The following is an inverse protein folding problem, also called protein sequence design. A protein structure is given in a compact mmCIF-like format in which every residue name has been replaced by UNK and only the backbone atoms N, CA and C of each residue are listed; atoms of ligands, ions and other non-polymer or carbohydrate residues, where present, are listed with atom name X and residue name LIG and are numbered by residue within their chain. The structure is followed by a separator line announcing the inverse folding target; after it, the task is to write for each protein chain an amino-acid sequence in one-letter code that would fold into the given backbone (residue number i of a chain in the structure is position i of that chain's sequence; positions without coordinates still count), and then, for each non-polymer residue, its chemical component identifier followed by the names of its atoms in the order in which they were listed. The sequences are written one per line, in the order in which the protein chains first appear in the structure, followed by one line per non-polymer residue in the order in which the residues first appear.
data_IF_759578543987
#
_entry.id   IF_759578543987
#
_cell.length_a   1.000
_cell.length_b   1.000
_cell.length_c   1.000
_cell.angle_alpha   90.00
_cell.angle_beta   90.00
_cell.angle_gamma   90.00
#
_symmetry.space_group_name_H-M   'P 1'
#
loop_
_entity.id
_entity.type
_entity.pdbx_description
1 polymer ?
#
# COMPACT_ATOMS: atom_id res chain seq x y z
N UNK A 1 -19.86 53.26 -56.95
CA UNK A 1 -19.59 51.73 -57.74
C UNK A 1 -19.39 51.03 -57.14
N UNK A 2 -20.47 49.90 -57.54
CA UNK A 2 -20.40 48.17 -57.09
C UNK A 2 -20.62 47.41 -55.50
N UNK A 3 -21.45 47.18 -55.56
CA UNK A 3 -22.14 45.83 -54.44
C UNK A 3 -20.99 44.99 -55.29
N UNK A 4 -21.02 43.90 -53.91
CA UNK A 4 -21.80 42.36 -54.00
C UNK A 4 -20.79 41.39 -53.00
N UNK A 5 -21.78 40.77 -52.26
CA UNK A 5 -22.05 39.29 -51.85
C UNK A 5 -20.98 38.68 -50.30
N UNK A 6 -21.95 38.24 -50.06
CA UNK A 6 -22.16 37.14 -48.78
C UNK A 6 -21.40 35.74 -49.39
N UNK A 7 -20.32 35.54 -48.31
CA UNK A 7 -20.28 34.39 -48.45
C UNK A 7 -20.71 33.55 -46.86
N UNK A 8 -21.09 32.32 -46.72
CA UNK A 8 -21.01 31.88 -45.37
C UNK A 8 -19.41 30.96 -45.71
N UNK A 9 -18.87 30.98 -44.50
CA UNK A 9 -17.95 29.41 -44.46
C UNK A 9 -18.32 28.62 -43.01
N UNK A 10 -18.76 27.19 -43.23
CA UNK A 10 -18.46 26.58 -42.10
C UNK A 10 -17.24 25.78 -42.02
N UNK A 11 -16.85 25.14 -40.96
CA UNK A 11 -15.92 24.53 -40.72
C UNK A 11 -16.34 23.22 -40.18
N UNK A 12 -16.37 22.20 -40.42
CA UNK A 12 -16.61 20.85 -39.78
C UNK A 12 -15.06 20.36 -39.69
N UNK A 13 -14.96 19.96 -38.34
CA UNK A 13 -14.06 18.92 -37.58
C UNK A 13 -14.24 18.00 -36.85
N UNK A 14 -14.19 16.53 -37.89
CA UNK A 14 -14.43 15.23 -37.48
C UNK A 14 -13.40 14.69 -36.13
N UNK A 15 -14.05 14.47 -35.36
CA UNK A 15 -13.47 13.29 -34.19
C UNK A 15 -14.22 11.52 -34.86
N UNK A 16 -13.47 10.82 -34.22
CA UNK A 16 -13.57 9.46 -34.87
C UNK A 16 -13.78 8.92 -33.60
N UNK A 17 -14.68 8.01 -33.42
CA UNK A 17 -15.04 7.38 -32.31
C UNK A 17 -14.59 5.88 -32.86
N UNK A 18 -13.74 4.80 -32.66
CA UNK A 18 -13.90 3.37 -32.63
C UNK A 18 -14.68 2.86 -32.03
N UNK A 19 -15.96 2.11 -31.94
CA UNK A 19 -16.82 1.04 -31.32
C UNK A 19 -16.19 -0.11 -31.64
N UNK A 20 -16.02 -1.26 -30.88
CA UNK A 20 -16.29 -2.43 -31.08
C UNK A 20 -17.11 -3.39 -30.27
N UNK A 21 -17.96 -4.18 -31.26
CA UNK A 21 -19.33 -4.56 -30.49
C UNK A 21 -18.80 -6.32 -30.18
N UNK A 22 -19.48 -6.50 -29.48
CA UNK A 22 -19.34 -8.19 -28.89
C UNK A 22 -20.91 -8.29 -29.18
N UNK A 23 -21.04 -9.58 -29.95
CA UNK A 23 -22.35 -9.95 -30.44
C UNK A 23 -23.06 -11.16 -29.25
N UNK A 24 -23.65 -11.36 -29.37
CA UNK A 24 -24.48 -12.27 -28.40
C UNK A 24 -24.90 -13.37 -29.52
N UNK A 25 -24.65 -15.01 -28.68
CA UNK A 25 -25.93 -16.13 -29.68
C UNK A 25 -25.49 -17.17 -28.72
N UNK A 26 -27.03 -17.45 -28.08
CA UNK A 26 -27.48 -18.73 -27.64
C UNK A 26 -28.08 -19.78 -28.10
N UNK A 27 -28.25 -20.71 -28.08
CA UNK A 27 -29.01 -21.59 -28.16
C UNK A 27 -29.01 -23.36 -26.90
N UNK A 28 -30.67 -23.44 -26.62
CA UNK A 28 -30.20 -24.55 -25.63
C UNK A 28 -30.84 -26.09 -26.41
N UNK A 29 -30.61 -26.76 -25.36
CA UNK A 29 -31.25 -27.91 -25.11
C UNK A 29 -31.08 -29.23 -26.24
N UNK A 30 -30.76 -30.03 -25.19
CA UNK A 30 -31.21 -31.19 -25.06
C UNK A 30 -30.71 -33.12 -25.51
N UNK A 31 -31.37 -33.87 -24.78
CA UNK A 31 -31.04 -35.70 -24.67
C UNK A 31 -29.56 -36.19 -24.41
N UNK A 32 -29.64 -36.68 -23.55
CA UNK A 32 -29.46 -38.07 -23.52
C UNK A 32 -28.32 -39.08 -23.74
N UNK A 33 -27.67 -39.67 -23.14
CA UNK A 33 -27.69 -41.21 -22.36
C UNK A 33 -26.59 -42.03 -21.89
N UNK A 34 -26.73 -42.67 -20.59
CA UNK A 34 -25.80 -43.56 -20.55
C UNK A 34 -24.45 -43.54 -20.13
N UNK A 35 -23.89 -44.25 -18.99
CA UNK A 35 -23.17 -44.80 -18.44
C UNK A 35 -22.26 -46.04 -18.94
N UNK A 36 -21.49 -47.06 -18.53
CA UNK A 36 -20.42 -46.91 -17.57
C UNK A 36 -18.60 -47.35 -18.01
N UNK A 37 -18.22 -47.04 -17.29
CA UNK A 37 -17.09 -47.63 -16.72
C UNK A 37 -15.67 -48.23 -17.08
N UNK A 38 -14.65 -48.13 -17.05
CA UNK A 38 -13.44 -48.67 -17.01
C UNK A 38 -12.52 -48.42 -18.09
N UNK A 39 -11.29 -48.34 -18.16
CA UNK A 39 -10.23 -49.49 -17.58
C UNK A 39 -8.69 -48.72 -17.97
N UNK A 40 -8.09 -48.65 -16.88
CA UNK A 40 -6.56 -49.07 -16.48
C UNK A 40 -5.79 -50.31 -17.55
N UNK A 41 -4.76 -50.44 -18.39
CA UNK A 41 -3.53 -50.31 -17.77
C UNK A 41 -2.21 -50.19 -19.08
N UNK A 42 -1.07 -50.21 -18.92
CA UNK A 42 0.17 -50.34 -17.81
C UNK A 42 1.18 -49.73 -18.68
N UNK A 43 2.20 -49.50 -17.34
CA UNK A 43 3.58 -48.85 -17.98
C UNK A 43 4.25 -49.67 -18.95
N UNK A 44 5.62 -49.46 -19.68
CA UNK A 44 6.92 -49.71 -19.28
C UNK A 44 7.62 -49.49 -20.48
N UNK A 45 9.10 -49.26 -19.93
CA UNK A 45 10.42 -49.54 -20.93
C UNK A 45 10.80 -48.74 -21.94
N UNK A 46 12.04 -48.46 -22.77
CA UNK A 46 13.68 -48.58 -21.95
C UNK A 46 14.29 -47.90 -23.05
N UNK A 47 15.47 -47.91 -22.73
CA UNK A 47 16.56 -47.54 -23.87
C UNK A 47 16.83 -46.70 -24.31
N UNK A 48 18.29 -46.16 -24.08
CA UNK A 48 19.42 -45.67 -24.63
C UNK A 48 19.61 -44.60 -25.71
N UNK A 49 20.53 -43.86 -25.42
CA UNK A 49 21.97 -42.99 -25.65
C UNK A 49 22.23 -42.93 -26.97
N UNK A 50 22.50 -41.89 -27.60
CA UNK A 50 23.41 -41.84 -28.87
C UNK A 50 23.61 -40.04 -28.74
N UNK A 51 25.39 -40.00 -28.47
CA UNK A 51 26.24 -39.21 -28.88
C UNK A 51 25.76 -37.75 -29.27
N UNK A 52 26.23 -36.84 -28.98
CA UNK A 52 27.28 -35.64 -29.31
C UNK A 52 26.54 -35.04 -31.10
N UNK A 53 27.59 -33.51 -31.00
CA UNK A 53 28.69 -32.98 -30.55
C UNK A 53 28.79 -31.31 -30.10
N UNK A 54 29.93 -31.45 -29.20
CA UNK A 54 30.86 -30.31 -28.75
C UNK A 54 30.85 -28.97 -29.77
N UNK A 55 31.04 -27.94 -29.23
CA UNK A 55 31.59 -26.50 -30.44
C UNK A 55 32.08 -25.76 -29.34
N UNK A 56 33.73 -26.30 -29.26
CA UNK A 56 34.77 -25.28 -28.06
C UNK A 56 34.24 -24.12 -28.88
N UNK A 57 34.91 -22.91 -27.92
CA UNK A 57 35.99 -21.45 -27.97
C UNK A 57 35.57 -20.05 -27.60
N UNK A 58 36.62 -19.46 -27.61
CA UNK A 58 37.44 -19.47 -26.29
C UNK A 58 37.60 -18.42 -25.27
N UNK A 59 38.66 -18.91 -24.28
CA UNK A 59 39.23 -18.16 -23.13
C UNK A 59 39.46 -16.44 -24.03
N UNK A 60 39.81 -15.53 -22.87
CA UNK A 60 40.50 -14.42 -22.71
C UNK A 60 41.00 -14.31 -21.54
N UNK A 61 42.06 -13.86 -21.51
CA UNK A 61 43.31 -13.49 -20.39
C UNK A 61 43.28 -12.04 -20.45
N UNK A 62 43.51 -12.08 -19.03
CA UNK A 62 43.58 -10.34 -18.34
C UNK A 62 44.85 -9.76 -19.07
N UNK A 63 44.54 -8.12 -18.48
CA UNK A 63 46.15 -8.21 -17.82
C UNK A 63 46.15 -6.95 -16.42
N UNK A 64 46.77 -7.60 -15.72
CA UNK A 64 47.08 -6.67 -14.81
C UNK A 64 47.06 -5.15 -14.86
N UNK A 65 46.82 -4.37 -14.07
CA UNK A 65 47.60 -2.21 -13.97
C UNK A 65 48.40 -2.68 -12.81
N UNK A 66 49.56 -2.24 -13.13
CA UNK A 66 50.73 -2.12 -12.24
C UNK A 66 50.32 -0.34 -11.69
N UNK A 67 50.59 0.18 -9.92
CA UNK A 67 50.35 1.57 -9.53
C UNK A 67 52.14 1.63 -10.11
N UNK A 68 52.66 3.44 -9.93
CA UNK A 68 53.89 3.40 -8.89
C UNK A 68 53.73 5.00 -8.03
N UNK A 69 54.18 4.15 -7.12
CA UNK A 69 54.14 5.35 -5.48
C UNK A 69 54.82 6.80 -6.18
N UNK A 70 54.55 7.49 -5.07
CA UNK A 70 55.40 8.75 -4.64
C UNK A 70 55.93 10.29 -5.77
N UNK A 71 55.65 11.50 -4.84
CA UNK A 71 56.37 12.28 -4.25
C UNK A 71 55.77 13.31 -3.49
N UNK A 72 56.08 13.61 -2.67
CA UNK A 72 55.72 15.11 -2.52
C UNK A 72 56.70 15.99 -2.00
N UNK A 73 56.60 17.50 -2.42
CA UNK A 73 56.93 17.98 -1.32
C UNK A 73 55.67 19.58 -0.30
N UNK A 74 55.96 19.14 0.73
CA UNK A 74 56.03 20.95 1.69
C UNK A 74 55.40 21.89 1.15
N UNK A 75 54.60 22.47 2.50
CA UNK A 75 54.99 23.38 3.55
C UNK A 75 53.47 24.73 2.88
N UNK A 76 52.89 24.71 4.33
CA UNK A 76 52.10 25.97 4.91
C UNK A 76 52.37 27.10 4.36
N UNK A 77 51.59 28.37 4.91
CA UNK A 77 50.77 28.11 6.63
C UNK A 77 49.66 28.94 6.80
N UNK A 78 48.92 28.79 7.68
CA UNK A 78 48.02 29.04 8.42
C UNK A 78 47.22 30.01 7.97
N UNK A 79 45.46 30.38 8.67
CA UNK A 79 44.98 31.57 9.23
C UNK A 79 43.84 30.75 10.02
N UNK A 80 44.03 31.35 11.25
CA UNK A 80 43.05 31.03 12.14
C UNK A 80 41.79 32.25 11.88
N UNK A 81 41.02 31.89 12.61
CA UNK A 81 39.72 32.81 12.56
C UNK A 81 38.44 31.35 13.23
N UNK A 82 38.67 32.02 14.29
CA UNK A 82 37.61 31.94 15.73
C UNK A 82 36.62 32.49 15.90
N UNK A 83 35.22 32.10 15.55
CA UNK A 83 34.09 32.71 15.81
C UNK A 83 32.89 31.47 16.14
N UNK A 84 31.89 31.67 17.24
CA UNK A 84 31.14 31.11 17.74
C UNK A 84 29.90 31.73 16.77
N UNK A 85 29.14 30.87 16.40
CA UNK A 85 27.61 31.24 16.75
C UNK A 85 26.61 30.19 16.45
N UNK A 86 26.42 30.22 17.63
CA UNK A 86 24.75 29.68 17.57
C UNK A 86 23.98 29.77 16.85
N UNK A 87 23.41 28.62 16.31
CA UNK A 87 22.15 28.78 15.33
C UNK A 87 21.23 28.21 15.61
N UNK A 88 20.21 28.45 16.74
CA UNK A 88 18.76 27.67 17.06
C UNK A 88 18.05 27.79 15.35
N UNK A 89 17.84 26.54 14.76
CA UNK A 89 16.62 26.41 14.16
C UNK A 89 16.07 27.21 13.08
N UNK A 90 15.33 26.81 12.27
CA UNK A 90 13.74 26.21 12.92
C UNK A 90 13.37 25.22 11.92
N UNK A 91 13.13 24.06 13.12
CA UNK A 91 11.91 23.31 13.10
C UNK A 91 11.09 23.86 12.16
N UNK A 92 10.69 23.55 10.89
CA UNK A 92 9.96 23.85 9.78
C UNK A 92 8.52 22.87 10.21
N UNK A 93 7.86 23.20 11.62
CA UNK A 93 6.35 23.22 11.70
C UNK A 93 5.72 23.22 10.49
N UNK A 94 5.36 22.14 10.02
CA UNK A 94 4.72 22.01 8.77
C UNK A 94 3.20 22.55 9.62
N UNK A 95 2.70 23.32 9.41
CA UNK A 95 1.60 24.09 9.92
C UNK A 95 0.65 23.12 9.40
N UNK A 96 -0.20 22.33 10.26
CA UNK A 96 -1.68 21.35 9.88
C UNK A 96 -2.36 22.08 8.80
N UNK A 97 -2.79 22.17 8.29
CA UNK A 97 -3.60 22.10 6.84
C UNK A 97 -4.85 22.59 7.62
N UNK A 98 -5.72 23.81 8.12
CA UNK A 98 -6.98 24.38 8.70
C UNK A 98 -8.01 22.91 8.54
N UNK A 99 -8.38 22.93 9.05
CA UNK A 99 -9.76 21.75 9.32
C UNK A 99 -10.69 22.43 7.76
N UNK A 100 -11.42 21.50 7.09
CA UNK A 100 -12.36 21.92 5.80
C UNK A 100 -13.33 22.63 6.41
N UNK A 101 -14.09 23.73 5.96
CA UNK A 101 -15.06 24.63 6.53
C UNK A 101 -16.30 23.70 6.34
N UNK A 102 -16.55 23.14 4.70
CA UNK A 102 -17.52 22.38 4.80
C UNK A 102 -17.09 21.06 4.53
N UNK A 103 -18.08 19.89 5.60
CA UNK A 103 -17.66 19.00 5.70
C UNK A 103 -18.46 17.82 5.03
N UNK A 104 -18.89 16.70 4.37
CA UNK A 104 -19.62 15.90 3.78
C UNK A 104 -19.46 14.86 4.33
N UNK A 105 -20.61 14.35 5.34
CA UNK A 105 -20.16 13.12 6.23
C UNK A 105 -21.19 12.15 5.83
N UNK A 106 -20.92 10.75 5.15
CA UNK A 106 -21.21 9.73 5.03
C UNK A 106 -22.00 8.61 6.38
N UNK A 107 -22.85 8.16 6.51
CA UNK A 107 -22.64 7.29 7.74
C UNK A 107 -22.30 5.69 7.04
N UNK A 108 -22.22 4.90 8.56
CA UNK A 108 -21.63 3.71 7.97
C UNK A 108 -23.22 3.24 7.10
N UNK A 109 -22.77 2.40 6.36
CA UNK A 109 -23.82 1.48 5.59
C UNK A 109 -23.93 -0.12 5.88
N UNK A 110 -24.94 -1.13 6.01
CA UNK A 110 -25.03 -2.22 6.38
C UNK A 110 -24.68 -2.82 5.08
N UNK A 111 -23.51 -3.18 4.97
CA UNK A 111 -23.08 -4.39 3.83
C UNK A 111 -23.79 -5.83 3.84
N UNK A 112 -24.83 -6.41 4.49
CA UNK A 112 -25.36 -7.42 4.42
C UNK A 112 -26.25 -7.43 3.77
N UNK A 113 -26.10 -7.20 2.43
CA UNK A 113 -26.99 -7.41 1.26
C UNK A 113 -27.46 -9.07 1.00
N UNK A 114 -28.43 -9.46 -0.10
CA UNK A 114 -28.69 -8.41 -0.25
C UNK A 114 -30.05 -7.29 0.17
N UNK A 115 -29.91 -6.23 0.10
CA UNK A 115 -30.31 -5.22 0.62
C UNK A 115 -31.19 -3.84 0.07
N UNK A 116 -32.29 -3.09 0.40
CA UNK A 116 -32.52 -2.04 -0.09
C UNK A 116 -31.99 -0.53 1.19
N UNK A 117 -30.89 -0.49 0.97
CA UNK A 117 -29.88 0.68 2.87
C UNK A 117 -30.67 1.88 2.41
N UNK A 118 -31.27 2.41 3.47
CA UNK A 118 -31.03 4.25 3.30
C UNK A 118 -29.92 4.45 3.67
N UNK A 119 -29.55 5.78 3.37
CA UNK A 119 -28.14 6.40 3.66
C UNK A 119 -28.51 7.68 3.49
N UNK A 120 -28.29 8.47 5.03
CA UNK A 120 -28.61 9.99 5.12
C UNK A 120 -27.26 10.81 5.09
N UNK A 121 -26.40 11.48 4.12
CA UNK A 121 -25.74 11.99 3.80
C UNK A 121 -25.78 13.51 4.63
N UNK A 122 -25.11 14.05 5.17
CA UNK A 122 -24.89 15.36 6.15
C UNK A 122 -23.82 16.02 5.55
N UNK A 123 -24.53 17.15 5.18
CA UNK A 123 -23.40 18.58 5.13
C UNK A 123 -23.50 19.65 6.20
N UNK A 124 -22.37 19.74 6.42
CA UNK A 124 -22.43 20.78 7.76
C UNK A 124 -21.33 22.00 7.23
N UNK A 125 -22.08 22.69 7.64
CA UNK A 125 -20.98 24.15 7.09
C UNK A 125 -20.68 25.29 8.11
N UNK A 126 -19.58 25.25 8.52
CA UNK A 126 -18.67 25.65 9.49
C UNK A 126 -17.95 26.82 9.16
N UNK A 127 -18.19 27.56 7.98
CA UNK A 127 -17.80 28.56 7.33
C UNK A 127 -18.55 29.92 7.99
N UNK A 128 -18.19 31.02 7.83
CA UNK A 128 -18.69 32.55 8.39
C UNK A 128 -19.60 32.60 7.44
N UNK A 129 -20.17 32.47 5.79
CA UNK A 129 -20.99 32.98 5.18
C UNK A 129 -21.81 31.47 5.00
N UNK A 130 -22.80 32.05 4.28
CA UNK A 130 -23.81 30.99 3.78
C UNK A 130 -24.11 30.16 2.90
N UNK A 131 -24.26 28.85 2.89
CA UNK A 131 -24.61 28.22 1.51
C UNK A 131 -25.58 28.26 0.76
N UNK A 132 -25.58 28.28 -0.35
CA UNK A 132 -26.85 28.01 -0.97
C UNK A 132 -27.00 27.53 -1.98
N UNK A 133 -27.86 26.98 -3.35
CA UNK A 133 -28.26 26.53 -4.73
C UNK A 133 -27.87 24.98 -4.34
N UNK A 134 -27.71 24.70 -2.81
CA UNK A 134 -26.96 23.32 -2.14
C UNK A 134 -27.42 22.44 -3.44
N UNK A 135 -26.86 21.25 -3.83
CA UNK A 135 -27.13 19.74 -4.51
C UNK A 135 -26.23 18.83 -4.04
N UNK A 136 -26.62 18.09 -3.32
CA UNK A 136 -25.30 16.58 -2.75
C UNK A 136 -25.73 15.25 -3.55
N UNK A 137 -24.93 14.88 -4.17
CA UNK A 137 -24.77 13.51 -4.82
C UNK A 137 -24.39 12.12 -4.51
N UNK A 138 -24.86 11.22 -4.26
CA UNK A 138 -24.23 10.26 -3.20
C UNK A 138 -24.00 9.06 -4.84
N UNK A 139 -23.10 8.53 -4.83
CA UNK A 139 -22.50 7.15 -5.36
C UNK A 139 -22.08 5.85 -4.31
N UNK A 140 -22.68 5.13 -4.76
CA UNK A 140 -22.20 3.62 -3.91
C UNK A 140 -20.88 3.41 -4.66
N UNK A 141 -20.20 2.26 -4.53
CA UNK A 141 -19.21 1.16 -4.86
C UNK A 141 -19.66 1.07 -6.89
N UNK A 142 -18.81 1.01 -7.40
CA UNK A 142 -18.74 0.95 -8.94
C UNK A 142 -20.09 -0.12 -9.10
N UNK A 143 -21.23 -0.59 -9.61
CA UNK A 143 -22.28 -1.28 -10.17
C UNK A 143 -23.20 -1.23 -9.05
N UNK A 144 -23.49 -0.61 -8.07
CA UNK A 144 -24.53 -0.15 -6.94
C UNK A 144 -25.35 0.75 -7.62
N UNK A 145 -26.53 0.74 -7.41
CA UNK A 145 -27.68 1.08 -7.58
C UNK A 145 -28.66 2.27 -6.78
N UNK A 146 -27.95 3.85 -6.72
CA UNK A 146 -28.31 4.47 -5.79
C UNK A 146 -29.40 5.13 -6.70
N UNK A 147 -30.78 5.60 -5.84
CA UNK A 147 -31.64 6.45 -6.36
C UNK A 147 -32.22 7.49 -5.37
N UNK A 148 -33.01 8.90 -5.36
CA UNK A 148 -31.85 9.45 -6.38
C UNK A 148 -30.72 9.47 -6.58
N UNK A 149 -29.84 9.41 -7.59
CA UNK A 149 -28.38 9.69 -7.31
C UNK A 149 -27.63 10.90 -7.34
N UNK A 150 -28.98 12.27 -7.03
CA UNK A 150 -28.66 13.85 -6.12
C UNK A 150 -30.03 14.05 -5.74
N UNK A 151 -29.90 15.18 -4.78
CA UNK A 151 -30.53 15.45 -4.05
C UNK A 151 -30.67 17.17 -3.78
N UNK A 152 -31.29 18.09 -4.45
CA UNK A 152 -31.05 19.39 -3.83
C UNK A 152 -31.48 19.27 -2.65
N UNK A 153 -30.89 20.25 -1.87
CA UNK A 153 -31.82 20.65 -0.30
C UNK A 153 -31.36 21.95 0.17
N UNK A 154 -31.67 22.78 0.88
CA UNK A 154 -32.13 23.95 1.81
C UNK A 154 -30.78 24.53 1.96
N UNK A 155 -30.97 26.07 1.68
CA UNK A 155 -29.67 26.54 2.05
C UNK A 155 -28.98 26.51 3.62
N UNK A 156 -27.99 26.40 3.26
CA UNK A 156 -27.35 25.94 4.96
C UNK A 156 -26.60 27.22 5.76
N UNK A 157 -27.27 27.56 6.69
CA UNK A 157 -26.49 28.60 7.32
C UNK A 157 -25.34 28.25 8.00
N UNK A 158 -24.29 29.21 8.54
CA UNK A 158 -22.86 29.09 9.39
C UNK A 158 -23.14 28.50 10.17
N UNK A 159 -22.87 26.99 10.73
CA UNK A 159 -22.64 26.52 11.96
C UNK A 159 -23.76 25.63 12.00
N UNK A 160 -24.43 25.34 11.02
CA UNK A 160 -25.59 24.37 10.81
C UNK A 160 -25.54 23.77 9.83
N UNK A 161 -26.11 22.38 9.72
CA UNK A 161 -25.90 21.06 9.05
C UNK A 161 -27.36 20.98 8.39
N UNK A 162 -27.35 20.48 6.91
CA UNK A 162 -28.50 19.50 6.45
C UNK A 162 -28.35 18.26 5.80
N UNK A 163 -29.21 17.41 5.73
CA UNK A 163 -29.28 16.25 5.52
C UNK A 163 -29.66 15.44 4.10
N UNK A 164 -29.50 14.74 3.20
CA UNK A 164 -29.84 14.26 2.29
C UNK A 164 -30.24 12.88 2.44
N UNK A 165 -31.44 11.87 1.92
CA UNK A 165 -31.22 10.57 2.24
C UNK A 165 -31.16 10.21 0.66
N UNK A 166 -30.94 9.05 0.64
CA UNK A 166 -30.62 8.36 -0.57
C UNK A 166 -31.16 6.71 -0.09
N UNK A 167 -31.98 6.08 -1.21
CA UNK A 167 -32.13 4.64 -1.40
C UNK A 167 -30.82 4.01 -2.20
N UNK A 168 -30.27 2.47 -2.05
CA UNK A 168 -29.34 1.74 -2.63
C UNK A 168 -29.44 0.60 -2.65
N UNK A 169 -29.29 0.13 -3.48
CA UNK A 169 -29.62 -1.46 -3.73
C UNK A 169 -27.68 -2.05 -3.43
N UNK A 170 -28.00 -2.78 -1.91
CA UNK A 170 -26.82 -3.19 -1.74
C UNK A 170 -26.36 -4.55 -2.32
N UNK A 171 -25.57 -5.40 -2.93
CA UNK A 171 -25.77 -6.50 -3.22
C UNK A 171 -25.57 -7.75 -2.68
N UNK A 172 -25.92 -8.96 -2.82
CA UNK A 172 -25.01 -10.03 -2.07
C UNK A 172 -23.94 -9.86 -2.01
N UNK A 173 -23.66 -10.07 -0.51
CA UNK A 173 -21.85 -10.22 0.15
C UNK A 173 -21.11 -11.17 -0.13
N UNK A 174 -20.18 -11.10 -0.89
CA UNK A 174 -19.48 -12.28 -1.53
C UNK A 174 -18.50 -12.20 -0.62
N UNK A 175 -17.54 -13.66 -0.57
CA UNK A 175 -16.37 -13.95 0.50
C UNK A 175 -15.64 -13.39 0.03
N UNK A 176 -14.19 -13.44 0.90
CA UNK A 176 -13.26 -12.05 0.87
C UNK A 176 -13.53 -10.72 1.13
N UNK A 177 -12.12 -10.33 1.75
CA UNK A 177 -11.76 -9.17 2.00
C UNK A 177 -12.43 -8.20 1.00
N UNK A 178 -12.70 -7.11 0.79
CA UNK A 178 -12.94 -5.91 0.08
C UNK A 178 -12.96 -4.72 0.34
N UNK A 179 -12.68 -3.31 -0.02
CA UNK A 179 -13.42 -2.22 0.53
C UNK A 179 -14.54 -1.80 -0.04
N UNK A 180 -15.78 -1.30 -0.03
CA UNK A 180 -16.62 -0.41 -0.24
C UNK A 180 -16.41 1.26 0.14
N UNK A 181 -16.44 1.48 -1.29
CA UNK A 181 -15.93 3.45 -1.05
C UNK A 181 -17.25 3.73 -1.29
N UNK A 182 -17.71 4.67 -0.76
CA UNK A 182 -18.86 5.80 -1.07
C UNK A 182 -18.52 7.13 -0.74
N UNK A 183 -19.00 7.88 -2.30
CA UNK A 183 -18.66 8.87 -2.09
C UNK A 183 -19.84 10.20 -2.12
N UNK A 184 -19.85 11.28 -1.71
CA UNK A 184 -20.38 11.89 -1.79
C UNK A 184 -20.30 13.10 -2.10
N UNK A 185 -20.45 14.12 -3.24
CA UNK A 185 -20.40 15.38 -3.25
C UNK A 185 -21.15 16.51 -3.32
N UNK A 186 -20.92 17.42 -2.62
CA UNK A 186 -21.82 18.55 -2.66
C UNK A 186 -21.47 19.47 -3.34
N UNK A 187 -22.50 20.39 -4.14
CA UNK A 187 -22.09 22.08 -4.85
C UNK A 187 -22.90 22.66 -4.39
N UNK A 188 -22.21 24.14 -4.10
CA UNK A 188 -23.19 25.14 -3.77
C UNK A 188 -22.57 26.70 -4.07
N UNK A 189 -23.07 27.37 -3.53
CA UNK A 189 -22.87 28.75 -3.62
C UNK A 189 -22.83 29.30 -2.01
N UNK A 190 -22.05 30.38 -2.63
CA UNK A 190 -21.11 30.69 -1.21
C UNK A 190 -20.23 29.97 -0.34
N UNK A 191 -20.64 29.89 1.11
CA UNK A 191 -19.96 28.88 1.98
C UNK A 191 -18.71 29.59 2.57
N UNK A 192 -17.35 28.87 1.57
CA UNK A 192 -16.17 28.67 1.82
C UNK A 192 -15.31 29.71 0.53
N UNK A 193 -16.43 29.41 -0.76
CA UNK A 193 -16.33 30.14 -1.76
C UNK A 193 -15.34 28.85 -2.62
N UNK A 194 -15.20 27.68 -2.10
CA UNK A 194 -15.39 26.52 -2.77
C UNK A 194 -16.13 26.26 -4.30
N UNK A 195 -17.05 26.14 -3.82
CA UNK A 195 -18.45 25.58 -4.72
C UNK A 195 -18.41 24.04 -4.36
N UNK A 196 -17.42 23.74 -4.28
CA UNK A 196 -17.65 22.02 -3.62
C UNK A 196 -17.11 21.78 -2.74
N UNK A 197 -17.66 20.56 -2.45
CA UNK A 197 -16.92 19.54 -1.28
C UNK A 197 -17.48 18.62 -1.12
N UNK A 198 -16.11 16.91 -0.55
CA UNK A 198 -16.13 15.68 -1.23
C UNK A 198 -16.30 15.25 0.22
N UNK A 199 -16.87 14.35 0.57
CA UNK A 199 -17.08 13.13 1.61
C UNK A 199 -16.81 11.89 0.86
N UNK A 200 -15.67 11.34 1.44
CA UNK A 200 -15.65 9.80 0.73
C UNK A 200 -15.92 8.83 2.24
N UNK A 201 -16.17 8.06 2.38
CA UNK A 201 -16.18 6.51 3.29
C UNK A 201 -15.92 5.25 2.70
N UNK A 202 -15.22 4.69 3.27
CA UNK A 202 -14.60 3.40 2.81
C UNK A 202 -14.89 2.91 4.04
N UNK A 203 -15.18 1.23 3.64
CA UNK A 203 -15.85 0.06 5.08
C UNK A 203 -15.07 -1.00 3.95
N UNK A 204 -15.29 -1.92 4.82
CA UNK A 204 -14.85 -3.47 4.56
C UNK A 204 -15.59 -4.32 4.84
N UNK A 205 -16.20 -5.42 3.34
CA UNK A 205 -16.74 -6.11 3.65
C UNK A 205 -16.76 -7.18 4.60
N UNK A 206 -15.86 -7.52 5.17
CA UNK A 206 -15.23 -7.85 6.22
C UNK A 206 -14.73 -7.53 7.47
N UNK A 207 -14.44 -7.99 8.62
CA UNK A 207 -14.33 -7.00 9.67
C UNK A 207 -12.59 -7.73 9.63
N UNK A 208 -11.65 -6.25 9.72
CA UNK A 208 -10.13 -6.39 9.78
C UNK A 208 -9.50 -7.67 10.87
N UNK A 209 -8.49 -8.16 10.92
CA UNK A 209 -8.09 -8.93 11.87
C UNK A 209 -7.94 -7.87 12.69
N UNK A 210 -7.49 -8.70 14.00
CA UNK A 210 -6.51 -7.95 15.01
C UNK A 210 -5.46 -8.09 15.68
N UNK A 211 -4.83 -9.12 14.56
CA UNK A 211 -3.27 -10.01 15.03
C UNK A 211 -2.59 -9.87 14.14
N UNK A 212 -1.73 -8.97 13.61
CA UNK A 212 -0.43 -9.24 12.24
C UNK A 212 0.16 -10.58 12.40
N UNK A 213 0.20 -11.56 13.52
CA UNK A 213 0.44 -12.59 13.26
C UNK A 213 -0.58 -13.71 12.65
N UNK A 214 -1.62 -13.38 12.67
CA UNK A 214 -2.63 -13.62 11.69
C UNK A 214 -2.61 -13.71 10.83
N UNK A 215 -2.02 -12.67 10.04
CA UNK A 215 -1.85 -12.49 8.60
C UNK A 215 -0.66 -13.18 7.51
N UNK A 216 0.35 -13.09 8.68
CA UNK A 216 1.87 -13.54 8.28
C UNK A 216 1.32 -15.04 7.50
N UNK A 217 2.11 -15.00 6.19
CA UNK A 217 1.32 -15.66 5.26
C UNK A 217 3.07 -16.34 4.37
N UNK A 218 4.68 -15.75 4.88
CA UNK A 218 5.70 -15.88 4.80
C UNK A 218 6.56 -16.51 5.73
N UNK A 219 7.75 -17.15 5.30
CA UNK A 219 8.59 -17.69 6.34
C UNK A 219 9.96 -17.23 6.04
N UNK A 220 10.34 -15.67 6.66
CA UNK A 220 11.15 -15.06 6.68
C UNK A 220 12.93 -15.20 7.60
N UNK A 221 12.04 -16.24 8.65
CA UNK A 221 13.71 -16.26 9.62
C UNK A 221 13.58 -17.90 10.02
N UNK A 222 14.63 -18.33 9.49
CA UNK A 222 14.93 -20.16 10.00
C UNK A 222 16.18 -19.93 10.90
N UNK A 223 16.19 -21.19 11.48
CA UNK A 223 16.83 -21.65 12.72
C UNK A 223 18.30 -22.07 11.42
N UNK A 224 19.30 -21.81 12.21
CA UNK A 224 20.66 -22.31 11.40
C UNK A 224 20.67 -23.85 11.47
N UNK A 225 20.07 -24.34 12.16
CA UNK A 225 19.65 -25.80 11.86
C UNK A 225 18.45 -26.27 11.10
N UNK A 226 18.20 -25.17 10.55
CA UNK A 226 16.52 -25.49 9.79
C UNK A 226 16.10 -24.41 9.15
N UNK A 227 17.40 -24.44 7.67
CA UNK A 227 17.45 -23.66 7.05
C UNK A 227 16.79 -23.77 5.59
N UNK A 228 16.37 -24.48 5.47
CA UNK A 228 15.58 -24.88 4.49
C UNK A 228 13.56 -24.79 4.29
N UNK A 229 13.32 -23.78 5.31
CA UNK A 229 11.78 -23.82 5.79
C UNK A 229 11.20 -22.66 5.53
N UNK A 230 12.08 -21.65 4.86
CA UNK A 230 11.40 -20.26 4.84
C UNK A 230 12.12 -20.10 3.53
N UNK A 231 11.51 -18.81 2.58
CA UNK A 231 11.75 -18.25 1.62
C UNK A 231 11.43 -16.51 1.30
N UNK A 232 12.63 -15.69 1.97
CA UNK A 232 12.30 -14.40 2.10
C UNK A 232 12.05 -13.71 0.92
N UNK A 233 13.48 -14.09 -0.22
CA UNK A 233 13.57 -13.73 -0.96
C UNK A 233 13.39 -14.05 -2.12
N UNK A 234 12.50 -14.74 -2.12
CA UNK A 234 12.09 -16.20 -3.78
C UNK A 234 12.97 -17.15 -3.76
N UNK A 235 14.24 -17.57 -3.47
CA UNK A 235 15.63 -18.25 -3.95
C UNK A 235 15.63 -19.06 -2.82
N UNK A 236 14.50 -19.05 -1.73
CA UNK A 236 14.97 -20.15 -0.41
C UNK A 236 15.55 -19.58 1.17
N UNK A 237 16.22 -18.24 0.57
CA UNK A 237 17.23 -17.85 1.89
C UNK A 237 16.24 -16.45 2.64
N UNK A 238 16.74 -17.10 4.07
CA UNK A 238 15.99 -16.35 5.04
C UNK A 238 17.11 -15.41 6.03
N UNK A 239 16.91 -14.69 6.69
CA UNK A 239 17.54 -14.58 8.07
C UNK A 239 17.15 -15.11 8.99
N UNK A 240 18.89 -15.42 9.56
CA UNK A 240 19.19 -16.52 10.51
C UNK A 240 18.24 -16.08 12.09
N UNK A 241 17.56 -16.73 12.67
CA UNK A 241 17.34 -16.35 13.88
C UNK A 241 18.36 -16.11 15.03
N UNK A 242 19.37 -16.81 15.01
CA UNK A 242 20.56 -16.78 15.64
C UNK A 242 21.13 -15.64 15.75
N UNK A 243 21.27 -14.95 14.54
CA UNK A 243 22.42 -14.13 14.06
C UNK A 243 21.63 -12.41 14.49
N UNK A 244 20.14 -12.81 14.18
CA UNK A 244 19.00 -11.87 14.68
C UNK A 244 19.07 -11.48 16.41
N UNK A 245 19.07 -13.13 17.37
CA UNK A 245 19.45 -12.92 18.75
C UNK A 245 20.55 -12.20 19.22
N UNK A 246 21.68 -12.75 18.08
CA UNK A 246 22.85 -11.59 18.47
C UNK A 246 23.13 -10.37 18.52
N UNK A 247 22.04 -9.59 17.77
CA UNK A 247 22.06 -8.22 17.61
C UNK A 247 20.45 -7.44 18.38
N UNK A 248 20.33 -8.62 19.60
CA UNK A 248 19.07 -8.23 20.24
C UNK A 248 17.63 -8.27 19.80
N UNK A 249 17.43 -8.69 18.66
CA UNK A 249 15.92 -9.26 17.64
C UNK A 249 15.59 -10.40 17.68
N UNK A 250 16.02 -11.11 18.60
CA UNK A 250 15.25 -12.28 19.04
C UNK A 250 13.95 -12.28 18.79
N UNK A 251 13.30 -13.56 18.73
CA UNK A 251 11.76 -13.84 18.70
C UNK A 251 10.86 -13.00 19.74
N UNK A 252 10.06 -11.92 19.80
CA UNK A 252 9.25 -11.32 20.72
C UNK A 252 10.16 -9.91 21.32
N UNK A 253 11.75 -10.04 20.14
CA UNK A 253 12.38 -8.29 21.31
C UNK A 253 11.61 -7.25 21.33
N UNK A 254 11.87 -6.29 21.65
CA UNK A 254 11.18 -4.86 21.62
C UNK A 254 12.17 -4.44 21.07
N UNK A 255 11.75 -3.11 19.54
CA UNK A 255 12.83 -2.12 18.78
C UNK A 255 12.40 -0.84 18.68
N UNK A 256 13.25 0.35 19.29
CA UNK A 256 12.60 1.34 19.07
C UNK A 256 13.20 2.20 17.87
N UNK A 257 11.91 2.00 17.04
CA UNK A 257 12.57 3.28 15.57
C UNK A 257 11.55 3.84 15.75
N UNK A 258 11.61 5.31 14.99
CA UNK A 258 11.21 6.53 14.63
C UNK A 258 9.84 6.83 15.67
N UNK A 259 9.79 7.19 16.87
CA UNK A 259 9.36 7.10 18.25
C UNK A 259 8.38 5.75 18.44
N UNK A 260 8.71 4.64 18.20
CA UNK A 260 7.70 3.45 18.56
C UNK A 260 8.63 2.27 18.75
N UNK A 261 7.58 1.42 19.83
CA UNK A 261 8.15 0.34 20.20
C UNK A 261 7.35 -0.56 19.50
N UNK A 262 8.65 -1.30 18.63
CA UNK A 262 8.21 -2.12 17.61
C UNK A 262 8.31 -3.35 18.34
N UNK A 263 7.57 -4.73 17.74
CA UNK A 263 7.96 -6.25 18.54
C UNK A 263 8.31 -7.32 17.05
N UNK A 264 9.56 -7.53 17.50
CA UNK A 264 9.84 -8.92 16.49
C UNK A 264 8.92 -9.89 16.83
N UNK A 265 8.30 -10.38 15.53
CA UNK A 265 7.64 -11.66 15.21
C UNK A 265 8.28 -12.75 16.34
N UNK A 266 6.90 -13.35 17.23
CA UNK A 266 7.30 -14.12 18.65
C UNK A 266 7.21 -15.50 18.20
N UNK A 267 7.04 -15.76 16.74
CA UNK A 267 6.92 -17.24 15.64
C UNK A 267 8.03 -18.35 15.68
N UNK A 268 8.13 -19.08 16.22
CA UNK A 268 9.24 -20.02 16.23
C UNK A 268 9.72 -19.75 14.81
N UNK A 269 11.13 -20.15 14.36
CA UNK A 269 12.13 -19.92 13.47
C UNK A 269 11.81 -20.97 12.69
N UNK A 270 11.31 -20.77 11.36
CA UNK A 270 10.66 -21.69 10.22
C UNK A 270 9.33 -21.80 10.19
N UNK A 271 8.72 -20.98 11.14
CA UNK A 271 7.44 -20.78 10.62
C UNK A 271 6.88 -19.42 10.59
N UNK A 272 5.69 -19.19 9.75
CA UNK A 272 5.32 -18.25 9.15
C UNK A 272 5.09 -16.44 10.54
N UNK A 273 6.38 -16.12 10.20
CA UNK A 273 6.65 -14.51 11.00
C UNK A 273 6.30 -13.52 10.18
N UNK A 274 6.12 -13.39 9.14
CA UNK A 274 5.92 -12.08 8.25
C UNK A 274 4.93 -11.97 7.25
N UNK A 275 4.49 -10.71 7.21
CA UNK A 275 3.26 -10.91 5.96
C UNK A 275 3.81 -9.85 4.65
N UNK A 276 3.99 -10.93 3.21
CA UNK A 276 3.90 -10.62 2.40
C UNK A 276 3.18 -9.52 1.74
N UNK A 277 3.16 -8.31 1.67
CA UNK A 277 2.12 -7.35 1.80
C UNK A 277 1.40 -7.68 0.28
N UNK A 278 -0.11 -7.82 0.20
CA UNK A 278 -1.19 -8.30 -0.66
C UNK A 278 -2.40 -7.20 -0.31
N UNK A 279 -2.65 -5.86 -0.26
CA UNK A 279 -3.76 -5.38 0.62
C UNK A 279 -4.10 -5.57 1.66
N UNK A 280 -3.95 -6.60 2.82
CA UNK A 280 -4.70 -6.94 3.90
C UNK A 280 -5.13 -5.99 4.91
N UNK A 281 -5.78 -6.04 5.37
CA UNK A 281 -6.32 -5.47 6.80
C UNK A 281 -5.93 -6.09 8.26
N UNK A 282 -5.32 -4.76 8.73
CA UNK A 282 -5.32 -5.19 10.84
C UNK A 282 -6.02 -4.01 10.84
N UNK A 283 -6.12 -4.53 12.14
CA UNK A 283 -7.11 -3.65 12.93
C UNK A 283 -5.93 -2.52 13.96
N UNK A 284 -6.32 -1.85 14.09
CA UNK A 284 -4.88 -0.98 15.14
C UNK A 284 -5.82 -0.84 16.33
N UNK A 285 -6.64 0.30 16.63
CA UNK A 285 -7.74 0.88 17.68
C UNK A 285 -6.31 1.69 18.47
N UNK A 286 -5.70 2.55 17.77
CA UNK A 286 -4.91 3.34 18.94
C UNK A 286 -4.70 4.82 18.12
N UNK A 287 -4.46 5.88 18.95
CA UNK A 287 -3.92 7.22 18.49
C UNK A 287 -2.42 7.42 18.57
N UNK A 288 -2.36 8.55 17.58
CA UNK A 288 -0.77 8.75 18.15
C UNK A 288 -0.35 9.64 16.86
N UNK A 289 0.53 9.80 16.23
CA UNK A 289 1.38 10.80 15.33
C UNK A 289 1.59 10.23 14.15
N UNK A 290 2.43 8.78 14.37
CA UNK A 290 2.74 7.96 13.29
C UNK A 290 2.54 7.13 13.26
N UNK A 291 2.07 6.05 12.43
CA UNK A 291 2.07 4.39 11.96
C UNK A 291 3.31 4.12 11.62
N UNK A 292 4.45 2.87 12.09
CA UNK A 292 5.53 2.88 12.07
C UNK A 292 5.40 1.18 11.67
N UNK A 293 6.42 0.98 11.07
CA UNK A 293 6.40 -0.45 10.23
C UNK A 293 7.96 -0.94 10.44
N UNK A 294 7.75 -2.19 10.98
CA UNK A 294 9.35 -2.85 10.54
C UNK A 294 8.89 -3.72 9.27
N UNK A 295 10.00 -3.68 8.70
CA UNK A 295 9.81 -4.42 7.42
C UNK A 295 11.35 -4.25 6.43
N UNK A 296 10.93 -5.48 5.31
CA UNK A 296 12.09 -5.22 4.53
C UNK A 296 11.82 -5.76 2.98
N UNK A 297 12.75 -5.25 2.32
CA UNK A 297 12.24 -5.31 0.65
C UNK A 297 13.30 -6.77 0.14
N UNK A 298 12.34 -7.49 -0.82
CA UNK A 298 13.26 -8.25 -0.99
C UNK A 298 13.55 -8.04 -2.56
N UNK A 299 13.12 -6.83 -3.03
CA UNK A 299 13.39 -6.32 -4.19
C UNK A 299 13.82 -4.95 -3.88
N UNK A 300 14.35 -4.05 -5.06
CA UNK A 300 14.91 -2.68 -5.01
C UNK A 300 13.91 -1.88 -4.86
N UNK A 301 12.39 -2.53 -5.33
CA UNK A 301 10.95 -2.00 -5.74
C UNK A 301 9.73 -2.43 -4.55
N UNK A 302 10.30 -2.34 -3.40
CA UNK A 302 9.45 -2.95 -2.41
C UNK A 302 8.83 -1.19 -1.79
N UNK A 303 8.56 -0.66 -2.75
CA UNK A 303 7.20 0.31 -2.16
C UNK A 303 5.95 0.33 -2.34
N UNK A 304 4.92 1.13 -1.95
CA UNK A 304 3.78 1.11 -1.87
C UNK A 304 2.64 1.85 -1.31
N UNK A 305 1.58 1.77 -1.24
CA UNK A 305 0.80 2.93 0.06
C UNK A 305 0.29 2.15 0.94
N UNK A 306 0.61 2.82 2.09
CA UNK A 306 -0.63 2.02 3.06
C UNK A 306 -1.59 3.46 3.32
N UNK A 307 -2.93 2.61 3.77
CA UNK A 307 -4.12 3.73 4.10
C UNK A 307 -4.67 3.07 5.16
N UNK A 308 -4.77 4.23 5.71
CA UNK A 308 -5.37 4.48 7.49
C UNK A 308 -6.42 4.82 7.67
N UNK A 309 -7.39 4.16 8.17
CA UNK A 309 -9.24 4.38 8.25
C UNK A 309 -9.43 4.34 9.59
N UNK A 310 -9.71 5.58 10.07
CA UNK A 310 -10.16 6.02 11.50
C UNK A 310 -11.68 5.60 11.96
N UNK A 311 -11.52 5.92 13.48
CA UNK A 311 -12.93 5.39 13.78
C UNK A 311 -14.05 6.43 13.54
N UNK A 312 -13.78 7.37 13.32
CA UNK A 312 -14.88 8.72 12.31
C UNK A 312 -15.27 8.07 10.57
N UNK A 313 -14.72 7.18 10.23
CA UNK A 313 -15.32 7.11 9.02
C UNK A 313 -13.92 7.66 7.75
N UNK A 314 -13.30 8.51 8.50
CA UNK A 314 -12.43 9.36 7.38
C UNK A 314 -10.93 8.56 7.36
N UNK A 315 -10.20 8.71 6.14
CA UNK A 315 -9.32 8.05 5.72
C UNK A 315 -8.10 9.29 5.23
N UNK A 316 -6.78 8.35 5.70
CA UNK A 316 -5.69 9.11 5.10
C UNK A 316 -4.50 8.24 4.81
N UNK A 317 -3.54 8.52 3.60
CA UNK A 317 -2.79 7.37 3.22
C UNK A 317 -0.90 7.79 3.20
N UNK A 318 -0.09 6.74 3.31
CA UNK A 318 1.01 7.67 2.99
C UNK A 318 1.74 6.79 1.80
N UNK A 319 3.01 7.44 1.44
CA UNK A 319 3.61 5.76 0.89
C UNK A 319 4.75 5.38 2.07
N UNK A 320 4.87 4.10 1.66
CA UNK A 320 6.20 3.49 2.24
C UNK A 320 6.90 2.82 1.65
N UNK A 321 8.05 2.61 1.45
CA UNK A 321 8.78 1.76 1.20
C UNK A 321 10.27 1.09 1.82
N UNK A 322 10.90 0.05 1.90
CA UNK A 322 11.77 -0.35 2.62
C UNK A 322 12.83 -1.02 1.51
N UNK A 323 14.20 -0.79 1.84
CA UNK A 323 15.41 -0.97 0.98
C UNK A 323 15.24 -2.45 1.09
N UNK A 324 15.70 -2.67 -0.40
CA UNK A 324 16.10 -4.80 -0.52
C UNK A 324 17.45 -4.60 0.91
N UNK A 325 16.78 -6.13 1.14
CA UNK A 325 17.24 -6.77 2.72
C UNK A 325 18.77 -6.33 2.49
N UNK A 326 19.99 -6.72 1.19
CA UNK A 326 20.92 -6.53 1.34
C UNK A 326 21.32 -5.53 -0.10
N UNK A 327 22.42 -5.16 -0.52
CA UNK A 327 22.81 -4.62 -1.62
C UNK A 327 22.15 -2.88 -1.98
N UNK A 328 21.51 -2.39 -0.58
CA UNK A 328 20.73 -1.53 -1.44
C UNK A 328 21.36 -0.34 -0.40
N UNK A 329 21.25 1.18 -0.94
CA UNK A 329 21.17 2.25 0.04
C UNK A 329 20.53 1.80 1.47
N UNK A 330 21.02 1.88 2.46
CA UNK A 330 20.01 1.72 3.66
C UNK A 330 19.06 2.92 3.95
N UNK A 331 19.37 4.11 3.52
CA UNK A 331 18.18 5.01 3.50
C UNK A 331 17.28 5.54 2.36
N UNK A 332 17.15 4.88 1.56
CA UNK A 332 16.46 4.53 0.30
C UNK A 332 14.96 4.58 0.65
N UNK A 333 14.54 4.94 -0.27
CA UNK A 333 12.33 4.99 -0.03
C UNK A 333 12.74 5.97 1.14
N UNK A 334 12.91 6.41 2.12
CA UNK A 334 12.76 7.52 3.27
C UNK A 334 13.13 6.16 4.44
N UNK A 335 13.46 4.96 4.14
CA UNK A 335 13.64 4.12 5.32
C UNK A 335 14.54 4.25 6.48
N UNK A 336 14.34 4.07 8.03
CA UNK A 336 15.42 3.69 8.83
C UNK A 336 16.05 2.03 9.19
N UNK A 337 17.72 2.36 9.20
CA UNK A 337 17.77 1.07 9.27
C UNK A 337 17.42 0.95 11.11
N UNK A 338 16.98 -0.34 11.49
CA UNK A 338 16.49 -1.12 12.61
C UNK A 338 17.15 -2.46 13.17
N UNK A 339 17.40 -3.46 12.26
CA UNK A 339 18.13 -4.15 12.35
C UNK A 339 19.28 -4.86 11.38
N UNK A 340 20.67 -5.04 11.65
CA UNK A 340 21.27 -5.32 10.53
C UNK A 340 22.26 -6.64 11.32
N UNK A 341 22.36 -7.77 10.62
CA UNK A 341 22.95 -9.25 10.71
C UNK A 341 23.89 -9.41 9.81
N UNK A 342 24.86 -9.71 9.53
CA UNK A 342 25.91 -10.63 8.66
C UNK A 342 25.62 -12.09 8.09
N UNK A 343 25.62 -12.36 7.32
CA UNK A 343 25.21 -13.44 6.67
C UNK A 343 23.63 -13.96 6.50
N UNK A 344 23.40 -14.90 6.01
CA UNK A 344 22.02 -15.50 5.85
C UNK A 344 21.96 -17.07 5.90
N UNK A 345 20.85 -17.60 6.53
CA UNK A 345 20.56 -18.70 6.14
C UNK A 345 19.95 -19.00 4.27
N UNK A 346 20.09 -20.16 3.72
CA UNK A 346 20.33 -20.42 2.36
C UNK A 346 19.90 -22.32 2.28
N UNK A 347 19.36 -22.73 1.52
CA UNK A 347 18.82 -23.58 1.58
C UNK A 347 19.99 -24.89 0.93
N UNK A 348 21.57 -24.59 1.17
CA UNK A 348 22.54 -25.46 1.44
C UNK A 348 23.43 -24.85 2.91
N UNK A 349 22.11 -24.16 3.66
CA UNK A 349 23.33 -23.65 4.86
C UNK A 349 23.11 -22.44 4.88
N UNK A 350 24.01 -21.82 6.30
CA UNK A 350 24.49 -20.76 6.67
C UNK A 350 25.71 -20.40 5.69
N UNK A 351 25.50 -18.82 5.05
CA UNK A 351 26.04 -18.56 4.35
C UNK A 351 26.61 -16.84 4.18
N UNK A 352 27.33 -16.06 3.14
CA UNK A 352 27.42 -14.61 2.79
C UNK A 352 27.84 -13.86 4.40
N UNK A 353 28.58 -14.27 5.03
CA UNK A 353 28.51 -13.74 6.46
C UNK A 353 29.34 -12.51 6.24
N UNK A 354 29.99 -12.77 5.04
CA UNK A 354 31.03 -10.96 4.52
C UNK A 354 29.34 -9.89 4.32
N UNK A 355 28.63 -9.73 4.17
CA UNK A 355 27.24 -8.95 3.83
C UNK A 355 26.47 -9.52 4.99
N UNK A 356 25.93 -7.54 4.67
CA UNK A 356 24.44 -7.49 5.69
C UNK A 356 23.44 -7.81 5.31
N UNK A 357 22.91 -8.43 6.32
CA UNK A 357 20.66 -8.58 5.61
C UNK A 357 20.18 -7.92 6.86
N UNK A 358 19.07 -6.74 6.27
CA UNK A 358 18.57 -6.02 7.18
C UNK A 358 17.36 -5.92 7.23
N UNK A 359 16.92 -5.25 8.44
CA UNK A 359 15.05 -4.67 8.41
C UNK A 359 15.13 -3.04 8.28
N UNK A 360 13.97 -3.17 7.86
CA UNK A 360 14.10 -1.42 8.45
C UNK A 360 12.52 -0.48 8.98
N UNK A 361 12.48 0.14 9.21
CA UNK A 361 11.69 0.85 9.93
C UNK A 361 10.79 1.92 9.01
N UNK A 362 10.03 2.24 8.99
CA UNK A 362 9.49 3.12 7.78
C UNK A 362 7.84 3.69 8.96
N UNK A 363 7.90 4.65 8.40
CA UNK A 363 6.26 5.32 8.86
C UNK A 363 5.17 6.19 8.05
N UNK A 364 4.10 6.09 8.17
CA UNK A 364 3.17 7.51 7.06
C UNK A 364 2.54 8.17 8.64
N UNK A 365 1.95 9.36 8.30
CA UNK A 365 1.54 10.09 9.00
C UNK A 365 -0.10 9.73 9.28
N UNK A 366 -0.51 9.96 10.87
CA UNK A 366 -1.55 9.60 11.44
C UNK A 366 -2.36 11.64 11.68
N UNK A 367 -3.43 11.43 11.36
CA UNK A 367 -4.27 12.31 11.88
C UNK A 367 -4.16 12.91 13.03
N UNK A 368 -3.69 13.44 13.61
CA UNK A 368 -3.75 14.26 14.95
C UNK A 368 -5.36 14.61 15.32
N UNK A 369 -5.14 13.38 16.85
CA UNK A 369 -6.61 13.57 17.78
C UNK A 369 -7.48 12.41 17.06
N UNK A 370 -7.36 11.69 15.51
CA UNK A 370 -7.98 10.33 15.24
C UNK A 370 -8.11 9.55 16.03
N UNK A 371 -8.36 8.67 16.31
CA UNK A 371 -7.97 6.97 16.42
C UNK A 371 -8.44 6.14 15.22
N UNK A 372 -7.03 5.42 15.25
CA UNK A 372 -6.91 4.47 13.72
C UNK A 372 -8.08 3.50 14.51
N UNK A 373 -8.68 3.14 13.32
CA UNK A 373 -9.79 1.96 13.17
C UNK A 373 -8.78 0.56 12.52
N UNK A 374 -8.28 0.64 11.84
CA UNK A 374 -7.40 -0.62 10.52
C UNK A 374 -6.69 0.15 9.64
N UNK A 375 -5.51 -0.40 9.30
CA UNK A 375 -4.89 -0.21 8.32
C UNK A 375 -5.01 -0.98 7.48
N UNK A 376 -4.68 -0.67 5.94
CA UNK A 376 -5.07 -1.39 4.73
C UNK A 376 -3.45 -1.87 4.13
N UNK A 377 -2.58 -2.55 4.34
CA UNK A 377 -1.19 -2.70 3.58
C UNK A 377 -1.12 -2.09 2.68
N UNK A 378 0.28 -1.97 1.94
CA UNK A 378 0.40 -2.20 0.59
C UNK A 378 0.31 -3.31 -0.77
N UNK A 379 0.08 -3.20 -1.50
CA UNK A 379 -0.15 -3.91 -2.52
C UNK A 379 0.95 -4.22 -3.45
N UNK A 380 2.15 -5.18 -2.39
CA UNK A 380 3.32 -5.81 -2.99
C UNK A 380 4.24 -6.61 -2.27
N UNK A 381 4.15 -7.89 -3.57
CA UNK A 381 4.67 -8.84 -2.73
C UNK A 381 6.14 -8.98 -2.41
N UNK A 382 6.74 -8.09 -2.73
CA UNK A 382 8.17 -7.74 -2.31
C UNK A 382 8.53 -7.14 -1.22
N UNK A 383 7.71 -6.48 -0.40
CA UNK A 383 7.31 -5.89 0.77
C UNK A 383 6.66 -6.77 1.96
N UNK A 384 7.64 -6.76 2.82
CA UNK A 384 7.90 -7.89 4.28
C UNK A 384 7.44 -7.22 5.04
N UNK A 385 6.54 -7.06 5.80
CA UNK A 385 5.93 -6.51 7.52
C UNK A 385 5.95 -7.67 8.28
N UNK A 386 7.01 -6.90 9.00
CA UNK A 386 7.29 -7.84 10.81
C UNK A 386 7.05 -7.34 11.71
N UNK A 387 6.50 -6.02 11.71
CA UNK A 387 5.71 -5.52 12.85
C UNK A 387 4.62 -3.92 12.32
N UNK A 388 4.01 -3.78 13.11
CA UNK A 388 3.42 -2.84 12.68
C UNK A 388 2.90 -1.93 14.52
N UNK A 389 3.27 -0.41 14.67
CA UNK A 389 3.25 -0.11 15.84
C UNK A 389 2.43 1.72 15.79
N UNK A 390 2.29 2.19 16.80
CA UNK A 390 1.82 3.41 16.82
C UNK A 390 2.83 4.50 17.56
N UNK A 391 3.30 5.37 17.11
CA UNK A 391 3.89 6.23 17.88
C UNK A 391 2.97 7.07 18.40
N UNK A 392 3.41 7.54 19.70
CA UNK A 392 2.66 8.79 20.28
C UNK A 392 2.44 9.96 19.85
#
# INVERSE_FOLDING_TARGET
MSMKFLRRAAIAGVFVLAASTWSTSAVAGAFAEESPAATAPPAASDASETAAPETEAPESAAPETEAPESEAPAEAPAAESSTSSDAAEPEALEAAEPAPEIVVSIPEVDLDGPAIAEVEVTVSNDSSEKMSSVVVSFAGPVGWQVVPSSQKVDAIKPGRDQTATFQMRVPEKRPGFALRVFTSTVTYKGGDGAGSATGIRAMPTTPPTDSLAALFNNVAITALSQTTAGNFDGEGNTFSAEQLAAVGAAPGAQLEALGATLTMPSSQPGTADNVTAAGQALRIGAQGQRLVFLGSGSSLNATGTATVFYTDGTTSSGAIGFPNWSFHDENAHGAELAVSTNGRNRPNGYGDAAYQYRMFAHSVPLTAGKTVDFVVLPTNSSMHIFSIAVAP
#
